data_IF_841196995172
#
_entry.id   IF_841196995172
#
_cell.length_a   1.000
_cell.length_b   1.000
_cell.length_c   1.000
_cell.angle_alpha   90.00
_cell.angle_beta   90.00
_cell.angle_gamma   90.00
#
_symmetry.space_group_name_H-M   'P 1'
#
loop_
_entity.id
_entity.type
_entity.pdbx_description
1 polymer ?
#
# COMPACT_ATOMS: atom_id res chain seq x y z
N UNK A 1 19.87 13.12 3.15
CA UNK A 1 20.12 12.07 3.93
C UNK A 1 19.77 11.15 3.94
N UNK A 2 20.24 9.91 3.74
CA UNK A 2 20.20 8.37 3.87
C UNK A 2 20.31 7.49 4.92
N UNK A 3 20.01 6.28 5.00
CA UNK A 3 20.43 5.52 6.26
C UNK A 3 21.90 5.44 6.51
N UNK A 4 22.74 5.36 5.79
CA UNK A 4 24.04 4.68 6.15
C UNK A 4 24.04 6.58 6.71
N UNK A 5 24.33 7.79 6.68
CA UNK A 5 24.37 8.51 6.84
C UNK A 5 24.02 8.54 8.42
N UNK A 6 22.75 8.60 8.70
CA UNK A 6 21.75 8.25 10.37
C UNK A 6 22.85 7.09 10.90
N UNK A 7 23.15 6.18 10.39
CA UNK A 7 24.13 5.22 11.25
C UNK A 7 25.21 5.80 11.79
N UNK A 8 25.98 6.92 10.79
CA UNK A 8 27.55 7.68 10.92
C UNK A 8 27.34 8.46 12.03
N UNK A 9 26.19 9.54 11.94
CA UNK A 9 25.83 10.36 12.65
C UNK A 9 25.79 9.67 14.19
N UNK A 10 24.89 8.89 14.31
CA UNK A 10 24.60 8.05 15.69
C UNK A 10 25.37 7.21 15.90
N UNK A 11 26.69 6.92 15.50
CA UNK A 11 27.62 5.98 15.62
C UNK A 11 27.00 4.62 15.97
N UNK A 12 26.50 3.98 15.02
CA UNK A 12 25.77 2.86 15.07
C UNK A 12 25.72 2.06 13.70
N UNK A 13 25.73 0.36 13.48
CA UNK A 13 25.62 0.10 12.48
C UNK A 13 24.59 0.65 11.75
N UNK A 14 24.27 0.42 10.24
CA UNK A 14 23.33 0.54 9.60
C UNK A 14 21.95 -0.64 10.10
N UNK A 15 22.34 -1.55 10.20
CA UNK A 15 21.51 -3.16 10.46
C UNK A 15 20.86 -2.37 11.93
N UNK A 16 21.32 -1.43 13.29
CA UNK A 16 20.96 -1.14 13.94
C UNK A 16 19.80 0.05 14.20
N UNK A 17 19.67 1.03 12.65
CA UNK A 17 19.11 1.61 12.43
C UNK A 17 18.02 1.14 11.91
N UNK A 18 17.98 0.57 11.03
CA UNK A 18 17.41 -1.07 9.82
C UNK A 18 15.98 -1.05 11.27
N UNK A 19 16.71 -1.67 12.26
CA UNK A 19 16.09 -2.04 13.25
C UNK A 19 15.07 -1.09 14.14
N UNK A 20 15.96 -0.11 14.38
CA UNK A 20 14.75 0.93 14.93
C UNK A 20 14.03 1.22 14.01
N UNK A 21 14.00 1.93 13.06
CA UNK A 21 12.90 1.88 11.83
C UNK A 21 12.08 0.63 11.98
N UNK A 22 12.08 -0.44 12.06
CA UNK A 22 11.16 -1.56 11.91
C UNK A 22 10.56 -2.14 13.18
N UNK A 23 10.77 -1.44 13.90
CA UNK A 23 10.42 -1.98 15.65
C UNK A 23 10.88 -3.06 16.30
N UNK A 24 12.23 -3.11 15.30
CA UNK A 24 12.91 -4.27 15.78
C UNK A 24 13.76 -4.42 17.07
N UNK A 25 14.35 -4.92 17.94
CA UNK A 25 15.25 -4.90 19.35
C UNK A 25 16.52 -3.54 18.93
N UNK A 26 16.71 -2.77 19.55
CA UNK A 26 17.60 -2.03 19.97
C UNK A 26 18.14 -1.29 21.37
N UNK A 27 19.18 -1.37 22.05
CA UNK A 27 19.15 -0.88 23.15
C UNK A 27 18.66 0.19 23.20
N UNK A 28 18.49 0.49 24.70
CA UNK A 28 18.00 2.06 25.22
C UNK A 28 18.85 2.93 24.67
N UNK A 29 20.23 2.71 24.81
CA UNK A 29 21.20 3.40 24.71
C UNK A 29 21.14 3.86 23.18
N UNK A 30 21.47 3.00 22.57
CA UNK A 30 21.42 2.89 20.49
C UNK A 30 20.38 3.89 19.92
N UNK A 31 19.32 3.12 20.75
CA UNK A 31 17.76 4.00 20.09
C UNK A 31 18.44 5.59 20.57
N UNK A 32 18.00 6.03 21.85
CA UNK A 32 18.07 7.57 22.17
C UNK A 32 19.67 7.99 21.27
N UNK A 33 20.41 7.40 21.03
CA UNK A 33 21.24 8.01 20.28
C UNK A 33 20.51 8.30 18.44
N UNK A 34 20.04 7.52 18.36
CA UNK A 34 19.14 7.41 16.76
C UNK A 34 17.82 7.93 17.21
N UNK A 35 17.27 8.30 18.51
CA UNK A 35 16.49 9.27 18.07
C UNK A 35 16.49 10.96 18.12
N UNK A 36 18.02 11.07 18.91
CA UNK A 36 18.45 12.26 19.13
C UNK A 36 18.79 13.11 17.45
N UNK A 37 19.74 12.20 16.60
CA UNK A 37 20.00 12.60 15.10
C UNK A 37 18.98 12.55 14.06
N UNK A 38 17.83 11.69 14.32
CA UNK A 38 16.53 11.99 13.70
C UNK A 38 15.80 13.17 14.14
N UNK A 39 15.79 13.90 15.20
CA UNK A 39 15.54 15.46 15.84
C UNK A 39 15.90 16.41 14.95
N UNK A 40 17.19 16.10 14.98
CA UNK A 40 18.41 17.36 14.42
C UNK A 40 18.40 17.13 13.34
N UNK A 41 18.32 16.17 12.61
CA UNK A 41 17.83 15.85 10.83
C UNK A 41 17.11 16.55 10.20
N UNK A 42 15.76 15.76 11.12
CA UNK A 42 14.36 15.88 10.45
C UNK A 42 14.18 14.65 9.70
N UNK A 43 14.85 13.74 9.44
CA UNK A 43 15.22 12.41 8.77
C UNK A 43 13.65 11.76 8.80
N UNK A 44 13.35 11.47 7.75
CA UNK A 44 12.07 10.45 7.63
C UNK A 44 12.55 9.39 6.27
N UNK A 45 12.59 8.15 6.68
CA UNK A 45 12.78 7.19 5.67
C UNK A 45 11.90 6.88 3.91
N UNK A 46 12.60 6.78 3.42
CA UNK A 46 11.65 7.31 2.30
C UNK A 46 10.64 6.01 2.30
N UNK A 47 9.21 5.87 1.80
CA UNK A 47 8.48 5.25 1.26
C UNK A 47 8.79 4.40 0.32
N UNK A 48 9.89 4.61 -0.60
CA UNK A 48 10.59 3.57 -1.90
C UNK A 48 11.33 2.63 -0.84
N UNK A 49 12.21 3.07 -0.05
CA UNK A 49 13.09 2.63 0.63
C UNK A 49 12.31 1.66 1.72
N UNK A 50 11.37 2.25 1.88
CA UNK A 50 10.68 0.65 2.97
C UNK A 50 9.65 0.14 2.14
N UNK A 51 9.53 0.13 0.94
CA UNK A 51 8.52 -0.76 0.30
C UNK A 51 9.39 -1.58 -0.44
N UNK A 52 10.81 -1.24 -0.80
CA UNK A 52 11.82 -2.54 -1.35
C UNK A 52 12.12 -3.39 0.38
N UNK A 53 12.12 -2.71 1.05
CA UNK A 53 12.80 -3.51 1.91
C UNK A 53 11.77 -4.54 2.76
N UNK A 54 10.61 -4.12 3.02
CA UNK A 54 9.25 -4.90 3.45
C UNK A 54 8.18 -5.22 2.42
N UNK A 55 8.69 -5.41 0.87
CA UNK A 55 7.54 -5.67 -0.04
C UNK A 55 6.22 -5.72 -0.10
N UNK A 56 6.29 -4.69 1.19
CA UNK A 56 5.07 -4.04 1.03
C UNK A 56 4.41 -2.43 0.70
N UNK A 57 3.69 -2.03 0.15
CA UNK A 57 3.46 -0.54 -0.70
C UNK A 57 2.58 -0.20 0.34
N UNK A 58 1.67 -0.91 1.52
CA UNK A 58 0.80 -0.05 2.20
C UNK A 58 -0.58 0.80 1.50
N UNK A 59 -0.84 0.34 0.00
CA UNK A 59 -1.50 0.91 -0.78
C UNK A 59 -2.54 -0.39 -1.16
N UNK A 60 -3.80 0.00 -1.39
CA UNK A 60 -4.81 -0.96 -2.01
C UNK A 60 -5.45 -0.36 -3.24
N UNK A 61 -5.53 -1.10 -4.44
CA UNK A 61 -6.67 -0.75 -5.22
C UNK A 61 -8.18 -0.33 -5.07
N UNK A 62 -8.94 0.27 -5.31
CA UNK A 62 -10.19 -0.22 -5.12
C UNK A 62 -10.85 0.47 -6.68
N UNK A 63 -11.23 -0.71 -7.10
CA UNK A 63 -12.29 -0.54 -8.93
C UNK A 63 -13.44 -0.51 -8.25
N UNK A 64 -14.26 1.01 -9.08
CA UNK A 64 -15.70 1.16 -8.52
C UNK A 64 -16.01 1.25 -9.98
N UNK A 65 -17.32 0.83 -10.07
CA UNK A 65 -18.57 1.21 -11.15
C UNK A 65 -18.94 2.84 -11.23
N UNK A 66 -18.93 3.33 -10.63
CA UNK A 66 -18.99 4.99 -10.41
C UNK A 66 -18.87 5.81 -8.95
N UNK A 67 -18.61 6.86 -9.69
CA UNK A 67 -17.69 7.76 -8.05
C UNK A 67 -19.34 8.84 -7.73
N UNK A 68 -20.25 8.74 -8.20
CA UNK A 68 -21.59 9.54 -7.95
C UNK A 68 -22.37 8.74 -7.87
N UNK A 69 -22.41 7.45 -7.38
CA UNK A 69 -23.39 6.78 -6.66
C UNK A 69 -23.97 6.56 -5.19
N UNK A 70 -24.63 6.94 -4.56
CA UNK A 70 -24.95 6.58 -3.24
C UNK A 70 -24.55 5.51 -2.75
N UNK A 71 -24.86 3.88 -3.29
CA UNK A 71 -24.67 2.97 -2.70
C UNK A 71 -23.03 2.42 -3.27
N UNK A 72 -22.33 3.13 -4.43
CA UNK A 72 -20.78 2.85 -3.99
C UNK A 72 -20.27 3.90 -3.14
N UNK A 73 -20.73 5.20 -2.93
CA UNK A 73 -20.22 6.24 -2.11
C UNK A 73 -19.78 5.82 -0.35
N UNK A 74 -20.88 4.98 -0.17
CA UNK A 74 -21.26 4.32 0.79
C UNK A 74 -19.85 2.89 0.96
N UNK A 75 -20.13 2.13 -0.14
CA UNK A 75 -19.32 0.97 0.21
C UNK A 75 -17.78 1.42 0.26
N UNK A 76 -17.17 2.39 -0.52
CA UNK A 76 -15.92 3.04 -0.79
C UNK A 76 -15.50 3.45 0.60
N UNK A 77 -16.20 4.60 1.12
CA UNK A 77 -16.10 4.89 2.72
C UNK A 77 -16.04 4.03 3.44
N UNK A 78 -16.65 2.89 3.82
CA UNK A 78 -16.59 1.70 4.51
C UNK A 78 -14.88 0.88 4.30
N UNK A 79 -14.76 0.91 3.37
CA UNK A 79 -13.71 0.12 2.49
C UNK A 79 -12.54 1.30 3.38
N UNK A 80 -12.42 2.55 2.81
CA UNK A 80 -11.55 3.44 3.46
C UNK A 80 -11.21 3.69 4.97
N UNK A 81 -12.57 3.85 5.77
CA UNK A 81 -12.05 3.47 7.16
C UNK A 81 -11.44 2.78 7.98
N UNK A 82 -11.84 1.25 7.18
CA UNK A 82 -10.89 0.09 7.62
C UNK A 82 -9.44 0.46 6.81
N UNK A 83 -9.40 1.17 6.01
CA UNK A 83 -8.37 0.78 5.41
C UNK A 83 -7.12 2.04 5.85
N UNK A 84 -7.56 2.52 6.73
CA UNK A 84 -6.91 4.00 7.42
C UNK A 84 -6.54 3.93 8.56
N UNK A 85 -7.66 3.01 9.55
CA UNK A 85 -7.02 2.55 10.58
C UNK A 85 -5.83 1.37 10.41
N UNK A 86 -5.69 0.90 9.57
CA UNK A 86 -4.80 -0.24 9.61
C UNK A 86 -3.29 0.41 8.81
N UNK A 87 -3.54 1.60 8.47
CA UNK A 87 -2.07 2.60 7.47
C UNK A 87 -2.17 2.05 6.41
N UNK A 88 -3.22 1.80 5.78
CA UNK A 88 -3.18 1.73 4.36
C UNK A 88 -4.01 3.01 3.74
N UNK A 89 -3.37 3.21 2.05
CA UNK A 89 -4.03 3.87 1.41
C UNK A 89 -4.69 3.62 0.52
N UNK A 90 -5.96 3.81 0.14
CA UNK A 90 -6.43 3.69 -0.96
C UNK A 90 -6.25 4.29 -2.29
N UNK A 91 -6.19 3.92 -3.68
CA UNK A 91 -5.79 3.85 -4.64
C UNK A 91 -7.36 3.82 -5.08
N UNK A 92 -7.96 4.70 -5.70
CA UNK A 92 -9.40 4.48 -6.58
C UNK A 92 -9.37 4.80 -7.91
N UNK A 93 -9.92 3.94 -8.55
CA UNK A 93 -10.39 4.07 -9.88
C UNK A 93 -11.61 3.50 -10.80
N UNK A 94 -12.37 4.57 -11.50
CA UNK A 94 -13.34 4.48 -11.53
C UNK A 94 -13.76 3.95 -13.42
N UNK A 95 -14.73 3.10 -13.33
CA UNK A 95 -14.80 2.64 -14.58
C UNK A 95 -16.18 3.00 -15.43
N UNK A 96 -16.40 3.69 -15.01
CA UNK A 96 -18.15 4.20 -15.96
C UNK A 96 -19.08 2.59 -16.34
N UNK A 97 -18.98 1.57 -15.16
CA UNK A 97 -19.87 0.94 -15.71
C UNK A 97 -19.25 -0.15 -17.18
N UNK A 98 -17.84 -0.11 -17.02
CA UNK A 98 -17.63 -0.48 -18.42
C UNK A 98 -16.84 -1.65 -17.81
N UNK A 99 -17.14 -3.02 -18.33
CA UNK A 99 -15.92 -3.86 -18.02
C UNK A 99 -14.93 -4.27 -18.68
N UNK A 100 -14.83 -4.14 -19.54
CA UNK A 100 -12.86 -3.93 -20.04
C UNK A 100 -12.15 -2.85 -19.48
N UNK A 101 -12.85 -1.98 -18.80
CA UNK A 101 -11.59 -1.11 -17.98
C UNK A 101 -11.66 -1.77 -16.40
N UNK A 102 -12.84 -2.36 -16.24
CA UNK A 102 -12.23 -3.05 -14.78
C UNK A 102 -10.92 -3.72 -14.89
N UNK A 103 -11.22 -4.85 -16.13
CA UNK A 103 -9.73 -5.50 -16.97
C UNK A 103 -8.63 -4.88 -16.98
N UNK A 104 -8.69 -3.88 -17.36
CA UNK A 104 -7.55 -2.72 -17.43
C UNK A 104 -7.20 -2.12 -16.23
N UNK A 105 -7.95 -1.86 -15.12
CA UNK A 105 -7.32 -1.37 -13.99
C UNK A 105 -6.89 -2.30 -13.42
N UNK A 106 -7.41 -3.72 -13.26
CA UNK A 106 -6.92 -4.79 -12.68
C UNK A 106 -5.38 -4.92 -13.09
N UNK A 107 -5.19 -5.29 -14.30
CA UNK A 107 -3.83 -5.28 -15.02
C UNK A 107 -2.76 -4.18 -15.07
N UNK A 108 -3.47 -2.59 -14.34
CA UNK A 108 -2.94 -1.21 -14.26
C UNK A 108 -2.09 -1.65 -12.82
N UNK A 109 -3.38 -1.88 -12.02
CA UNK A 109 -3.09 -2.21 -10.22
C UNK A 109 -1.77 -3.73 -10.24
N UNK A 110 -2.02 -4.41 -10.99
CA UNK A 110 -0.85 -6.10 -11.00
C UNK A 110 0.51 -5.10 -11.06
N UNK A 111 0.94 -4.65 -12.50
CA UNK A 111 2.02 -3.41 -12.22
C UNK A 111 2.43 -2.64 -11.52
N UNK A 112 1.40 -1.83 -10.94
CA UNK A 112 1.42 -0.43 -10.17
C UNK A 112 1.74 -1.44 -8.78
N UNK A 113 2.84 -0.80 -8.00
CA UNK A 113 2.47 -1.30 -6.38
C UNK A 113 1.39 -1.35 -5.37
N UNK A 114 0.54 -1.95 -5.49
CA UNK A 114 -0.32 -2.34 -4.31
C UNK A 114 -0.33 -3.67 -3.98
N UNK A 115 -0.71 -3.75 -2.47
CA UNK A 115 -0.81 -4.86 -1.79
C UNK A 115 -1.64 -5.68 -1.82
N UNK A 116 -2.97 -5.19 -2.33
CA UNK A 116 -3.95 -5.45 -3.03
C UNK A 116 -5.02 -4.89 -3.78
N UNK A 117 -6.36 -5.46 -4.40
CA UNK A 117 -7.12 -5.06 -4.64
C UNK A 117 -8.47 -5.65 -4.52
N UNK A 118 -9.49 -4.40 -4.59
CA UNK A 118 -10.83 -4.42 -4.08
C UNK A 118 -11.65 -4.17 -5.53
N UNK A 119 -12.16 -5.29 -5.94
CA UNK A 119 -13.05 -5.09 -7.62
C UNK A 119 -14.44 -5.09 -7.32
N UNK A 120 -15.09 -3.37 -7.18
CA UNK A 120 -16.98 -3.57 -6.75
C UNK A 120 -17.36 -3.52 -8.31
N UNK A 121 -17.08 -5.03 -8.42
CA UNK A 121 -17.64 -5.57 -10.24
C UNK A 121 -19.13 -5.42 -10.96
N UNK A 122 -19.41 -5.20 -11.46
CA UNK A 122 -20.63 -5.06 -12.81
C UNK A 122 -20.82 -6.39 -13.51
N UNK A 123 -19.90 -7.00 -13.91
CA UNK A 123 -20.01 -8.17 -14.64
C UNK A 123 -18.49 -9.35 -14.91
N UNK A 124 -18.96 -10.17 -14.05
CA UNK A 124 -17.54 -11.10 -14.65
C UNK A 124 -17.39 -11.44 -16.59
N UNK A 125 -16.63 -11.15 -17.49
CA UNK A 125 -15.81 -11.25 -18.64
C UNK A 125 -14.93 -12.72 -18.36
N UNK A 126 -14.30 -13.01 -19.81
CA UNK A 126 -13.51 -13.97 -20.15
C UNK A 126 -12.20 -13.47 -19.35
N UNK A 127 -11.82 -12.34 -19.52
CA UNK A 127 -10.38 -11.35 -19.31
C UNK A 127 -10.35 -11.35 -17.88
N UNK A 128 -11.76 -10.93 -16.98
CA UNK A 128 -11.79 -11.29 -15.70
C UNK A 128 -11.32 -12.58 -14.78
N UNK A 129 -11.90 -13.23 -15.52
CA UNK A 129 -11.41 -14.96 -15.28
C UNK A 129 -10.09 -14.90 -15.57
N UNK A 130 -9.53 -14.85 -17.00
CA UNK A 130 -7.64 -15.22 -16.73
C UNK A 130 -7.55 -14.22 -16.37
N UNK A 131 -7.06 -12.91 -15.93
CA UNK A 131 -6.43 -11.90 -14.88
C UNK A 131 -6.46 -13.14 -13.76
N UNK A 132 -7.62 -13.17 -12.87
CA UNK A 132 -7.91 -13.84 -11.81
C UNK A 132 -7.00 -14.93 -11.56
N UNK A 133 -7.16 -16.29 -12.29
CA UNK A 133 -6.01 -16.86 -12.68
C UNK A 133 -4.54 -16.99 -12.59
N UNK A 134 -4.27 -15.84 -13.27
CA UNK A 134 -3.01 -15.77 -13.44
C UNK A 134 -2.14 -14.66 -12.32
N UNK A 135 -2.73 -13.75 -12.22
CA UNK A 135 -2.22 -12.64 -10.66
C UNK A 135 -1.94 -13.68 -9.76
N UNK A 136 -0.75 -12.89 -8.87
CA UNK A 136 -0.47 -13.13 -7.75
C UNK A 136 -0.69 -11.75 -6.28
N UNK A 137 -1.36 -10.87 -7.00
CA UNK A 137 -2.15 -9.88 -5.76
C UNK A 137 -3.05 -10.67 -5.82
N UNK A 138 -3.54 -10.33 -4.45
CA UNK A 138 -4.82 -10.82 -3.88
C UNK A 138 -5.80 -10.24 -4.31
N UNK A 139 -7.13 -10.38 -4.48
CA UNK A 139 -8.44 -9.81 -5.03
C UNK A 139 -9.29 -10.30 -4.37
N UNK A 140 -9.95 -8.93 -3.67
CA UNK A 140 -11.50 -8.98 -3.41
C UNK A 140 -12.39 -8.74 -4.23
N UNK A 141 -13.45 -9.70 -4.72
CA UNK A 141 -14.74 -9.05 -5.49
C UNK A 141 -16.08 -8.91 -4.91
N UNK A 142 -16.47 -8.01 -4.60
CA UNK A 142 -17.65 -7.32 -4.47
C UNK A 142 -18.49 -6.94 -5.20
N UNK A 143 -19.82 -7.68 -5.12
CA UNK A 143 -21.26 -7.47 -5.67
C UNK A 143 -21.68 -8.62 -7.24
N UNK A 144 -20.93 -9.53 -7.19
CA UNK A 144 -20.61 -10.51 -8.27
C UNK A 144 -21.47 -11.87 -7.58
N UNK A 145 -22.51 -12.28 -8.00
CA UNK A 145 -22.98 -13.55 -7.69
C UNK A 145 -21.98 -14.51 -9.07
#
# INVERSE_FOLDING_TARGET
MNINEIAKLANVSRATVSRYFNDGYVSAEKREQIRRVIEETGYKPSAQAQMLRTKKTKQIGVIIPKINSESISRITAGIESVLAERGYQMLLAGTDNTPAKEVEYLRLFENYPVDGIILVGTMFTAGHRKFLKETKVPVVVIGQR
#
